data_IF_644246878641
#
_entry.id   IF_644246878641
#
_cell.length_a   1.000
_cell.length_b   1.000
_cell.length_c   1.000
_cell.angle_alpha   90.00
_cell.angle_beta   90.00
_cell.angle_gamma   90.00
#
_symmetry.space_group_name_H-M   'P 1'
#
loop_
_entity.id
_entity.type
_entity.pdbx_description
1 polymer ?
#
# COMPACT_ATOMS: atom_id res chain seq x y z
N UNK A 1 0.26 12.85 28.48
CA UNK A 1 -0.43 12.00 27.58
C UNK A 1 0.37 10.74 27.16
N UNK A 2 -0.35 9.51 27.37
CA UNK A 2 0.70 8.35 27.93
C UNK A 2 0.98 7.82 26.39
N UNK A 3 2.24 7.63 26.17
CA UNK A 3 2.85 6.92 24.67
C UNK A 3 1.97 6.13 24.44
N UNK A 4 1.97 5.11 24.82
CA UNK A 4 0.95 4.32 24.79
C UNK A 4 -0.74 4.06 23.89
N UNK A 5 -1.05 5.27 23.74
CA UNK A 5 -2.72 5.65 22.83
C UNK A 5 -2.24 5.55 21.34
N UNK A 6 -1.02 5.57 20.86
CA UNK A 6 -0.39 5.36 19.62
C UNK A 6 -0.58 3.80 18.92
N UNK A 7 -0.95 2.59 20.11
CA UNK A 7 -1.31 1.82 19.53
C UNK A 7 -2.86 1.11 18.90
N UNK A 8 -3.31 2.43 18.16
CA UNK A 8 -4.61 2.34 18.17
C UNK A 8 -5.05 2.55 16.15
N UNK A 9 -4.04 3.10 15.79
CA UNK A 9 -3.87 3.08 14.14
C UNK A 9 -3.98 1.64 13.41
N UNK A 10 -4.66 0.84 12.92
CA UNK A 10 -4.03 -0.44 12.22
C UNK A 10 -3.46 -0.17 11.26
N UNK A 11 -2.34 -1.22 11.25
CA UNK A 11 -0.88 -1.15 10.30
C UNK A 11 -1.34 -1.28 8.68
N UNK A 12 -2.78 -1.47 8.32
CA UNK A 12 -3.21 -1.60 7.60
C UNK A 12 -4.47 -1.01 7.37
N UNK A 13 -4.98 -0.27 6.29
CA UNK A 13 -6.54 0.17 6.49
C UNK A 13 -7.41 -0.28 5.35
N UNK A 14 -8.63 -0.72 5.23
CA UNK A 14 -9.26 -1.04 4.42
C UNK A 14 -9.42 0.06 3.54
N UNK A 15 -9.29 0.11 2.03
CA UNK A 15 -10.15 1.09 1.19
C UNK A 15 -11.52 0.84 0.74
N UNK A 16 -11.23 -0.18 -0.19
CA UNK A 16 -12.90 -0.71 -0.45
C UNK A 16 -13.00 -2.06 -1.03
N UNK A 17 -13.99 -2.55 -0.46
CA UNK A 17 -14.12 -4.02 -0.62
C UNK A 17 -12.91 -5.32 0.30
N UNK A 18 -12.35 -5.53 -0.38
CA UNK A 18 -11.28 -6.77 -0.13
C UNK A 18 -10.56 -5.60 -0.67
N UNK A 19 -9.70 -4.52 -0.88
CA UNK A 19 -8.44 -3.88 -0.86
C UNK A 19 -8.43 -3.23 0.35
N UNK A 20 -7.25 -3.65 1.04
CA UNK A 20 -6.35 -2.69 2.02
C UNK A 20 -5.04 -2.29 1.44
N UNK A 21 -4.55 -1.31 2.09
CA UNK A 21 -3.47 -0.64 1.71
C UNK A 21 -3.02 -0.22 2.99
N UNK A 22 -1.17 -0.55 2.86
CA UNK A 22 -0.75 -1.10 4.67
C UNK A 22 0.71 0.06 4.98
N UNK A 23 1.34 -0.40 5.86
CA UNK A 23 2.37 0.16 6.06
C UNK A 23 3.52 -1.41 5.96
N UNK A 24 5.05 -1.74 5.59
CA UNK A 24 5.43 -2.94 5.75
C UNK A 24 5.24 -3.61 6.82
N UNK A 25 5.05 -3.09 8.00
CA UNK A 25 4.94 -3.60 9.21
C UNK A 25 3.29 -4.44 9.71
N UNK A 26 2.44 -4.38 8.42
CA UNK A 26 1.61 -5.18 7.86
C UNK A 26 1.49 -6.98 7.63
N UNK A 27 2.61 -6.54 6.61
CA UNK A 27 2.76 -7.51 5.96
C UNK A 27 3.62 -8.84 6.84
N UNK A 28 3.87 -8.40 8.50
CA UNK A 28 4.78 -9.23 9.33
C UNK A 28 3.40 -9.16 10.65
N UNK A 29 2.70 -9.41 10.22
CA UNK A 29 1.42 -9.41 11.43
C UNK A 29 0.60 -10.83 10.46
N UNK A 30 0.58 -12.10 10.74
CA UNK A 30 -0.10 -13.19 10.31
C UNK A 30 -1.54 -13.11 10.79
N UNK A 31 -1.72 -12.60 12.34
CA UNK A 31 -3.01 -12.42 12.54
C UNK A 31 -3.98 -11.19 12.17
N UNK A 32 -3.30 -10.16 12.10
CA UNK A 32 -3.82 -9.08 11.22
C UNK A 32 -4.13 -9.17 9.63
N UNK A 33 -3.38 -9.97 9.11
CA UNK A 33 -3.77 -10.71 7.49
C UNK A 33 -4.68 -11.53 7.69
N UNK A 34 -4.91 -12.96 8.77
CA UNK A 34 -5.49 -13.43 8.84
C UNK A 34 -7.25 -13.16 8.57
N UNK A 35 -8.09 -11.89 9.51
CA UNK A 35 -8.53 -11.05 10.19
C UNK A 35 -9.12 -10.52 9.09
N UNK A 36 -8.16 -10.02 8.36
CA UNK A 36 -8.82 -9.66 7.40
C UNK A 36 -8.67 -10.24 5.66
N UNK A 37 -9.04 -11.47 6.09
CA UNK A 37 -8.82 -12.51 4.86
C UNK A 37 -7.68 -12.03 4.08
N UNK A 38 -6.36 -11.68 4.09
CA UNK A 38 -5.65 -11.31 2.84
C UNK A 38 -4.81 -12.41 2.53
N UNK A 39 -5.22 -12.90 0.94
CA UNK A 39 -4.52 -14.09 0.31
C UNK A 39 -3.28 -13.59 -0.75
N UNK A 40 -3.42 -11.88 -0.99
CA UNK A 40 -2.53 -11.45 -1.97
C UNK A 40 -1.93 -10.45 -1.31
N UNK A 41 -0.43 -9.85 -1.02
CA UNK A 41 -0.12 -9.22 -1.07
C UNK A 41 1.14 -8.07 -2.31
N UNK A 42 1.16 -7.40 -2.72
CA UNK A 42 1.38 -6.66 -3.56
C UNK A 42 2.68 -5.40 -3.24
N UNK A 43 3.67 -5.71 -3.31
CA UNK A 43 4.76 -4.97 -2.58
C UNK A 43 5.60 -4.15 -3.44
N UNK A 44 5.50 -2.63 -3.39
CA UNK A 44 5.93 -1.62 -3.90
C UNK A 44 6.79 -0.62 -3.73
N UNK A 45 8.32 -2.01 -3.61
CA UNK A 45 9.38 -0.92 -3.31
C UNK A 45 10.61 -1.20 -3.89
N UNK A 46 11.41 -0.71 -3.07
CA UNK A 46 13.21 -0.56 -4.22
C UNK A 46 13.63 -2.27 -4.04
N UNK A 47 13.36 -2.78 -2.32
CA UNK A 47 14.06 -4.03 -2.21
C UNK A 47 13.30 -5.06 -2.48
N UNK A 48 14.10 -6.58 -2.31
CA UNK A 48 13.24 -7.77 -2.97
C UNK A 48 12.89 -8.12 -1.01
N UNK A 49 11.47 -8.54 -0.66
CA UNK A 49 11.37 -8.90 0.59
C UNK A 49 11.88 -10.40 0.32
N UNK A 50 12.43 -11.01 1.59
CA UNK A 50 13.24 -12.27 1.32
C UNK A 50 12.22 -13.33 1.74
N UNK A 51 12.87 -14.47 0.84
CA UNK A 51 11.71 -15.38 0.99
C UNK A 51 10.76 -16.25 2.50
N UNK A 52 11.87 -15.89 3.46
CA UNK A 52 12.05 -16.50 4.94
C UNK A 52 10.99 -15.76 5.56
N UNK A 53 10.57 -14.39 4.97
CA UNK A 53 9.39 -13.79 6.02
C UNK A 53 8.12 -13.67 5.65
N UNK A 54 8.34 -14.63 4.63
CA UNK A 54 6.89 -14.97 3.57
C UNK A 54 5.81 -16.15 5.03
N UNK A 55 4.80 -15.33 5.11
CA UNK A 55 3.86 -16.13 5.63
C UNK A 55 3.05 -16.71 4.40
N UNK A 56 3.06 -18.25 4.81
CA UNK A 56 2.50 -19.50 3.90
C UNK A 56 0.75 -19.10 3.87
N UNK A 57 1.05 -19.62 2.25
CA UNK A 57 -0.59 -19.06 1.73
C UNK A 57 -1.23 -18.08 0.98
N UNK A 58 0.05 -17.19 1.40
CA UNK A 58 -0.15 -16.38 0.82
C UNK A 58 0.74 -15.47 -0.65
N UNK A 59 0.09 -15.00 -1.78
CA UNK A 59 0.76 -14.79 -2.81
C UNK A 59 1.50 -13.76 -2.66
N UNK A 60 2.28 -13.57 -3.23
CA UNK A 60 3.49 -12.28 -3.27
C UNK A 60 3.82 -11.36 -4.52
N UNK A 61 3.62 -10.39 -4.19
CA UNK A 61 4.03 -9.86 -5.84
C UNK A 61 4.57 -8.37 -5.64
N UNK A 62 5.86 -8.32 -6.44
CA UNK A 62 6.70 -7.07 -6.03
C UNK A 62 7.16 -6.49 -7.41
N UNK A 63 6.39 -5.41 -7.28
CA UNK A 63 7.23 -4.09 -8.35
C UNK A 63 8.36 -3.43 -7.96
N UNK A 64 9.09 -3.93 -8.45
CA UNK A 64 10.49 -2.71 -8.22
C UNK A 64 10.10 -1.44 -8.29
N UNK A 65 10.21 -0.32 -7.39
CA UNK A 65 10.09 0.67 -7.54
C UNK A 65 10.67 1.72 -6.05
N UNK A 66 11.29 2.52 -6.67
CA UNK A 66 12.06 3.70 -5.82
C UNK A 66 10.89 4.71 -5.16
N UNK A 67 10.66 5.58 -3.86
CA UNK A 67 10.18 6.45 -3.85
C UNK A 67 10.85 8.14 -4.50
N UNK A 68 10.68 7.89 -5.74
CA UNK A 68 11.38 8.98 -6.55
C UNK A 68 10.47 9.98 -7.44
N UNK A 69 10.50 10.76 -7.63
CA UNK A 69 9.43 11.48 -8.91
C UNK A 69 10.16 11.64 -10.04
N UNK A 70 11.34 10.63 -9.91
CA UNK A 70 11.78 10.60 -11.50
C UNK A 70 11.58 8.85 -11.89
N UNK A 71 11.10 8.45 -10.83
CA UNK A 71 10.76 6.62 -10.78
C UNK A 71 9.16 6.47 -12.16
N UNK A 72 9.81 5.49 -13.23
CA UNK A 72 8.54 5.17 -14.10
C UNK A 72 7.73 4.22 -13.73
N UNK A 73 6.36 4.73 -12.73
CA UNK A 73 5.60 4.02 -11.60
C UNK A 73 4.52 3.76 -13.48
N UNK A 74 4.33 4.34 -14.71
CA UNK A 74 2.91 4.30 -15.80
C UNK A 74 3.59 3.01 -16.26
N UNK A 75 4.60 2.48 -16.11
CA UNK A 75 5.05 1.33 -16.54
C UNK A 75 4.61 0.45 -16.20
N UNK A 76 4.42 -0.13 -14.30
CA UNK A 76 4.28 -0.73 -13.94
C UNK A 76 2.20 -0.89 -13.49
N UNK A 77 1.90 0.24 -13.93
CA UNK A 77 0.28 0.55 -13.33
C UNK A 77 -0.72 -0.67 -14.19
N UNK A 78 -0.28 -0.98 -15.50
CA UNK A 78 -1.05 -1.93 -15.74
C UNK A 78 -0.99 -3.83 -15.34
N UNK A 79 0.48 -3.93 -14.91
CA UNK A 79 0.51 -4.92 -13.53
C UNK A 79 -0.22 -4.76 -12.25
N UNK A 80 0.14 -3.64 -11.57
CA UNK A 80 -0.53 -3.63 -10.45
C UNK A 80 -2.04 -3.37 -10.19
N UNK A 81 -2.64 -2.96 -11.48
CA UNK A 81 -3.83 -3.10 -11.71
C UNK A 81 -4.53 -4.28 -12.28
N UNK A 82 -4.30 -5.23 -12.70
CA UNK A 82 -4.11 -6.44 -13.14
C UNK A 82 -4.13 -7.59 -11.73
N UNK A 83 -3.49 -7.37 -10.99
CA UNK A 83 -3.18 -7.97 -9.86
C UNK A 83 -4.25 -7.17 -8.29
N UNK A 84 -4.80 -6.15 -8.59
CA UNK A 84 -5.61 -5.17 -7.60
C UNK A 84 -7.21 -6.33 -8.10
N UNK A 85 -7.31 -6.00 -9.40
CA UNK A 85 -8.36 -6.41 -9.87
C UNK A 85 -8.93 -7.79 -10.13
N UNK A 86 -7.82 -8.68 -10.59
CA UNK A 86 -8.35 -10.21 -10.01
C UNK A 86 -8.53 -10.45 -8.54
N UNK A 87 -7.90 -9.60 -7.60
CA UNK A 87 -8.38 -9.59 -6.38
C UNK A 87 -10.15 -9.19 -5.95
N UNK A 88 -10.26 -8.22 -6.40
CA UNK A 88 -11.44 -7.78 -6.74
C UNK A 88 -12.65 -8.46 -6.68
N UNK A 89 -12.90 -8.60 -8.42
CA UNK A 89 -13.09 -9.27 -9.20
C UNK A 89 -13.75 -10.94 -8.10
N UNK A 90 -12.54 -11.55 -7.91
CA UNK A 90 -12.68 -12.66 -7.11
C UNK A 90 -12.94 -12.81 -5.94
N UNK A 91 -13.10 -11.67 -5.03
CA UNK A 91 -13.53 -11.22 -3.82
C UNK A 91 -12.36 -11.85 -2.88
N UNK A 92 -11.11 -11.79 -3.17
CA UNK A 92 -10.02 -12.60 -2.34
C UNK A 92 -9.12 -11.04 -1.86
N UNK A 93 -8.75 -11.41 -0.49
CA UNK A 93 -8.36 -10.19 0.30
C UNK A 93 -6.82 -9.93 -0.59
N UNK A 94 -6.84 -8.47 -0.54
CA UNK A 94 -5.42 -7.64 -1.17
C UNK A 94 -4.89 -6.84 -0.18
N UNK A 95 -3.51 -6.80 0.32
CA UNK A 95 -3.18 -5.75 0.76
C UNK A 95 -2.09 -5.12 0.17
N UNK A 96 -1.88 -3.84 -0.24
CA UNK A 96 -1.25 -3.06 -0.85
C UNK A 96 -0.07 -2.45 0.02
N UNK A 97 1.46 -2.53 -0.65
CA UNK A 97 2.10 -1.62 0.53
C UNK A 97 3.57 -0.95 -0.29
N UNK A 98 4.18 -0.10 0.59
CA UNK A 98 4.99 0.70 0.14
C UNK A 98 5.83 0.75 1.18
N UNK A 99 7.05 1.37 0.64
CA UNK A 99 8.35 2.37 1.90
C UNK A 99 7.82 3.23 1.68
N UNK A 100 6.85 3.76 2.93
CA UNK A 100 6.36 5.06 3.48
C UNK A 100 7.68 5.87 4.03
N UNK A 101 8.66 6.45 3.21
CA UNK A 101 9.64 7.34 4.14
C UNK A 101 8.31 8.73 4.63
N UNK A 102 8.56 8.38 6.20
CA UNK A 102 7.88 9.64 6.74
C UNK A 102 8.67 10.26 7.22
N UNK A 103 9.07 11.35 6.28
CA UNK A 103 9.33 12.77 6.88
C UNK A 103 8.31 14.12 6.73
N UNK A 104 7.09 13.65 7.25
CA UNK A 104 5.90 14.64 7.45
C UNK A 104 5.90 15.63 8.70
N UNK A 105 5.93 16.65 8.97
CA UNK A 105 5.91 17.90 9.37
C UNK A 105 4.52 17.50 10.68
N UNK A 106 4.77 18.04 11.75
CA UNK A 106 3.62 18.24 12.51
C UNK A 106 2.06 18.80 12.23
N UNK A 107 2.36 19.90 11.64
CA UNK A 107 1.44 20.47 10.83
C UNK A 107 0.70 19.53 9.61
N UNK A 108 1.51 19.16 8.87
CA UNK A 108 0.56 18.28 7.79
C UNK A 108 0.02 17.30 8.22
N UNK A 109 0.78 16.23 9.43
CA UNK A 109 0.10 15.34 9.89
C UNK A 109 -1.62 15.81 10.70
N UNK A 110 -1.59 16.74 11.23
CA UNK A 110 -2.26 17.53 11.88
C UNK A 110 -3.87 17.89 10.74
N UNK A 111 -3.65 18.86 9.93
CA UNK A 111 -4.57 18.90 8.53
C UNK A 111 -4.94 17.23 8.16
N UNK A 112 -3.77 16.18 7.90
CA UNK A 112 -4.44 15.17 7.43
C UNK A 112 -5.69 14.27 8.40
N UNK A 113 -5.55 14.04 10.01
CA UNK A 113 -6.42 13.37 10.65
C UNK A 113 -7.72 13.43 10.23
N UNK A 114 -7.87 14.43 9.58
CA UNK A 114 -9.72 14.82 9.47
C UNK A 114 -10.02 13.71 8.21
N UNK A 115 -9.56 13.21 7.66
CA UNK A 115 -9.46 11.84 6.58
C UNK A 115 -9.61 10.65 6.98
N UNK A 116 -10.28 9.64 5.90
CA UNK A 116 -10.73 8.47 6.62
C UNK A 116 -8.79 7.40 6.64
N UNK A 117 -8.07 8.03 5.52
CA UNK A 117 -6.74 7.53 5.46
C UNK A 117 -6.06 8.88 5.20
N UNK A 118 -5.39 9.64 6.15
CA UNK A 118 -5.03 10.49 5.54
C UNK A 118 -3.22 10.50 4.96
N UNK A 119 -2.91 9.42 5.34
CA UNK A 119 -1.12 9.13 4.91
C UNK A 119 -1.12 8.81 3.37
N UNK A 120 -2.12 8.36 2.24
CA UNK A 120 -1.56 8.54 0.81
C UNK A 120 -0.92 10.11 0.48
N UNK A 121 0.09 10.27 0.19
CA UNK A 121 1.06 11.43 -0.70
C UNK A 121 1.72 10.69 -1.49
N UNK A 122 1.35 10.22 -2.48
CA UNK A 122 2.15 10.41 -3.52
C UNK A 122 3.17 11.26 -4.25
N UNK A 123 4.05 11.19 -4.31
CA UNK A 123 5.46 11.90 -4.92
C UNK A 123 4.65 12.99 -6.10
N UNK A 124 5.06 14.16 -6.25
CA UNK A 124 4.81 14.78 -7.71
C UNK A 124 4.87 13.86 -8.95
N UNK A 125 6.09 13.28 -9.48
CA UNK A 125 5.95 12.35 -10.19
C UNK A 125 4.83 11.53 -10.39
N UNK A 126 4.43 10.27 -9.24
CA UNK A 126 3.35 9.59 -9.65
C UNK A 126 2.01 10.09 -9.23
N UNK A 127 2.05 11.73 -8.84
CA UNK A 127 0.29 12.22 -9.03
C UNK A 127 0.33 12.68 -10.95
N UNK A 128 1.55 13.02 -11.69
CA UNK A 128 1.53 13.16 -13.20
C UNK A 128 0.99 11.92 -13.72
N UNK A 129 1.61 10.59 -13.45
CA UNK A 129 1.46 9.71 -13.83
C UNK A 129 0.22 9.42 -13.86
N UNK A 130 -0.23 9.30 -12.83
CA UNK A 130 -1.59 9.14 -12.70
C UNK A 130 -2.46 10.11 -13.50
N UNK A 131 -2.24 11.24 -13.96
CA UNK A 131 -3.15 12.00 -14.34
C UNK A 131 -2.97 11.18 -16.09
N UNK A 132 -1.59 11.17 -16.43
CA UNK A 132 -0.97 10.42 -17.44
C UNK A 132 -2.21 9.48 -17.93
N UNK A 133 -2.23 8.74 -17.09
CA UNK A 133 -2.91 7.36 -16.88
C UNK A 133 -4.64 7.49 -16.69
N UNK A 134 -4.97 8.37 -16.15
CA UNK A 134 -6.29 8.55 -16.38
C UNK A 134 -7.04 9.15 -17.85
N UNK A 135 -5.69 9.95 -18.27
CA UNK A 135 -5.86 10.81 -19.65
C UNK A 135 -5.91 9.49 -20.59
N UNK A 136 -5.27 8.68 -20.22
CA UNK A 136 -5.15 7.09 -21.67
C UNK A 136 -6.08 6.23 -21.74
N UNK A 137 -7.42 7.06 -20.88
CA UNK A 137 -8.62 6.14 -20.58
C UNK A 137 -9.11 4.90 -19.90
N UNK A 138 -8.07 5.04 -18.94
CA UNK A 138 -8.10 4.22 -17.72
C UNK A 138 -8.88 4.18 -16.69
#
# INVERSE_FOLDING_TARGET
MNISDFNLVGRMDQIDGVLYLGAIEATEDPEELRRADITTILSVISDEMEAKDRIGGIRYHWIQADDSPHEDLLTHFPEAYDIIDKCVVSGTGILVHCVAERQKTYEEIHALVQCRRPIIWPNHGFVAQLGLWEGMGF
#
